data_IF_387776287917
#
_entry.id   IF_387776287917
#
_cell.length_a   1.000
_cell.length_b   1.000
_cell.length_c   1.000
_cell.angle_alpha   90.00
_cell.angle_beta   90.00
_cell.angle_gamma   90.00
#
_symmetry.space_group_name_H-M   'P 1'
#
loop_
_entity.id
_entity.type
_entity.pdbx_description
1 polymer ?
#
# COMPACT_ATOMS: atom_id res chain seq x y z
N UNK A 1 -13.78 -13.38 -13.77
CA UNK A 1 -13.15 -12.51 -12.37
C UNK A 1 -12.53 -11.30 -12.78
N UNK A 2 -12.86 -10.45 -12.88
CA UNK A 2 -12.06 -8.70 -12.34
C UNK A 2 -10.74 -8.51 -12.96
N UNK A 3 -10.60 -8.35 -14.21
CA UNK A 3 -9.37 -7.38 -14.62
C UNK A 3 -9.82 -5.70 -14.78
N UNK A 4 -9.60 -5.32 -13.52
CA UNK A 4 -9.74 -3.86 -13.37
C UNK A 4 -8.49 -2.96 -14.30
N UNK A 5 -8.37 -2.44 -15.37
CA UNK A 5 -7.53 -1.81 -15.70
C UNK A 5 -7.56 -0.84 -15.86
N UNK A 6 -7.11 0.59 -14.86
CA UNK A 6 -6.74 2.03 -14.95
C UNK A 6 -5.59 2.15 -14.97
N UNK A 7 -5.50 3.05 -16.13
CA UNK A 7 -4.18 3.79 -16.73
C UNK A 7 -3.05 2.75 -17.24
N UNK A 8 -3.39 1.91 -17.81
CA UNK A 8 -2.64 0.68 -18.96
C UNK A 8 -1.55 -0.25 -17.87
N UNK A 9 -1.69 -0.56 -16.76
CA UNK A 9 -1.51 -1.35 -15.66
C UNK A 9 -2.09 -2.66 -15.74
N UNK A 10 -2.43 -3.59 -16.35
CA UNK A 10 -3.31 -4.59 -16.38
C UNK A 10 -2.80 -6.12 -15.80
N UNK A 11 -2.65 -6.67 -14.87
CA UNK A 11 -2.76 -7.72 -14.03
C UNK A 11 -0.86 -8.05 -13.67
N UNK A 12 -0.61 -8.64 -12.48
CA UNK A 12 0.07 -9.70 -12.42
C UNK A 12 1.56 -9.29 -11.74
N UNK A 13 1.96 -8.49 -10.70
CA UNK A 13 2.61 -8.57 -10.18
C UNK A 13 1.93 -8.52 -8.96
N UNK A 14 2.11 -9.53 -8.21
CA UNK A 14 1.25 -8.80 -6.59
C UNK A 14 2.28 -8.29 -6.16
N UNK A 15 2.10 -6.95 -5.91
CA UNK A 15 3.85 -6.71 -5.39
C UNK A 15 2.99 -6.42 -3.86
N UNK A 16 1.66 -6.11 -3.52
CA UNK A 16 0.72 -6.36 -2.12
C UNK A 16 1.36 -7.31 -0.95
N UNK A 17 2.17 -8.48 -2.13
CA UNK A 17 2.85 -9.68 -1.34
C UNK A 17 3.73 -10.49 -1.51
N UNK A 18 4.57 -9.44 -2.47
CA UNK A 18 6.09 -9.67 -3.13
C UNK A 18 7.61 -9.62 -2.18
N UNK A 19 6.99 -9.12 -0.94
CA UNK A 19 7.93 -8.37 -0.23
C UNK A 19 8.95 -7.69 -0.75
N UNK A 20 9.12 -7.14 -1.17
CA UNK A 20 9.58 -5.66 -2.12
C UNK A 20 9.01 -4.63 -1.90
N UNK A 21 9.21 -3.62 -2.07
CA UNK A 21 8.42 -2.32 -1.65
C UNK A 21 8.65 -1.61 -3.61
N UNK A 22 7.53 -1.76 -3.76
CA UNK A 22 7.51 -1.86 -5.36
C UNK A 22 6.01 -1.13 -5.73
N UNK A 23 6.09 -0.88 -6.87
CA UNK A 23 4.89 -0.13 -7.72
C UNK A 23 4.19 0.91 -6.61
N UNK A 24 2.92 1.04 -6.50
CA UNK A 24 2.18 1.97 -5.34
C UNK A 24 2.63 1.33 -3.98
N UNK A 25 3.23 0.95 -3.48
CA UNK A 25 3.39 1.04 -2.13
C UNK A 25 3.57 1.05 -1.02
N UNK A 26 3.43 1.61 -0.15
CA UNK A 26 3.98 2.77 0.88
C UNK A 26 5.13 2.18 1.90
N UNK A 27 5.19 0.72 2.00
CA UNK A 27 5.59 0.00 2.66
C UNK A 27 5.83 -1.26 2.23
N UNK A 28 6.83 -2.25 2.22
CA UNK A 28 6.64 -3.78 2.01
C UNK A 28 4.89 -4.06 2.18
N UNK A 29 4.69 -4.50 0.48
CA UNK A 29 3.12 -5.41 0.32
C UNK A 29 2.29 -4.56 1.39
N UNK A 30 2.30 -2.99 1.29
CA UNK A 30 0.86 -2.43 2.04
C UNK A 30 1.21 -0.90 1.80
N UNK A 31 0.02 -0.73 1.63
CA UNK A 31 -0.34 1.13 1.82
C UNK A 31 -0.19 1.51 -0.08
N UNK A 32 -0.27 2.84 -0.20
CA UNK A 32 0.04 3.46 -1.34
C UNK A 32 -1.72 3.39 -2.11
N UNK A 33 -2.96 3.60 -1.44
CA UNK A 33 -3.97 3.03 -1.78
C UNK A 33 -4.84 1.84 -3.07
N UNK A 34 -3.58 1.13 -3.17
CA UNK A 34 -3.46 -0.27 -3.77
C UNK A 34 -3.63 -1.41 -3.30
N UNK A 35 -2.44 -1.59 -2.26
CA UNK A 35 -2.66 -2.48 -1.15
C UNK A 35 -3.09 -2.38 -0.14
N UNK A 36 -2.94 -3.28 0.63
CA UNK A 36 -3.94 -3.37 2.35
C UNK A 36 -2.96 -2.31 2.81
N UNK A 37 -4.33 -1.84 3.99
CA UNK A 37 -3.58 -0.79 4.63
C UNK A 37 -2.35 -1.30 5.52
N UNK A 38 -1.45 -0.23 5.83
CA UNK A 38 -0.17 -1.03 6.51
C UNK A 38 -0.78 -0.95 7.89
N UNK A 39 -0.16 -1.77 9.05
CA UNK A 39 -0.04 -1.71 9.83
C UNK A 39 0.69 -0.53 11.01
N UNK A 40 0.43 -0.67 12.33
CA UNK A 40 1.08 0.30 13.03
C UNK A 40 2.92 0.32 13.25
N UNK A 41 3.56 1.16 12.80
CA UNK A 41 4.99 0.99 13.03
C UNK A 41 5.43 0.76 11.49
N UNK A 42 4.89 0.72 10.54
CA UNK A 42 4.86 0.63 8.77
C UNK A 42 4.96 1.93 8.17
N UNK A 43 5.30 2.28 6.84
CA UNK A 43 5.61 3.60 6.28
C UNK A 43 4.57 3.48 5.70
N UNK A 44 4.36 5.28 5.80
CA UNK A 44 2.88 5.74 4.94
C UNK A 44 3.40 6.68 4.06
N UNK A 45 2.51 7.22 3.49
CA UNK A 45 2.43 7.93 2.69
C UNK A 45 1.17 8.93 2.68
N UNK A 46 0.83 8.78 3.08
CA UNK A 46 -0.70 9.48 3.72
C UNK A 46 -1.28 8.39 4.93
N UNK A 47 -2.67 8.99 5.68
CA UNK A 47 -3.30 8.69 6.20
C UNK A 47 -4.62 7.59 5.40
N UNK A 48 -4.64 7.14 4.27
CA UNK A 48 -5.33 6.23 3.58
C UNK A 48 -4.31 4.91 4.07
N UNK A 49 -3.13 4.88 3.78
CA UNK A 49 -1.87 3.74 3.53
C UNK A 49 -2.23 3.30 4.98
N UNK A 50 -2.73 3.54 6.44
CA UNK A 50 -2.69 3.31 7.43
C UNK A 50 -4.22 2.53 7.59
N UNK A 51 -4.30 1.58 8.93
CA UNK A 51 -5.19 0.26 8.97
C UNK A 51 -6.39 1.61 9.77
N UNK A 52 -5.60 2.25 10.58
CA UNK A 52 -6.28 3.56 11.61
C UNK A 52 -6.62 4.54 11.34
N UNK A 53 -5.90 4.76 9.30
CA UNK A 53 -5.97 6.11 9.09
C UNK A 53 -4.98 7.38 9.63
N UNK A 54 -4.35 6.53 10.78
CA UNK A 54 -2.85 7.46 11.14
C UNK A 54 -1.33 7.38 10.67
N UNK A 55 -1.18 8.59 10.07
CA UNK A 55 -0.07 8.75 9.27
C UNK A 55 0.93 9.99 9.65
N UNK A 56 2.09 9.38 10.87
CA UNK A 56 2.20 10.79 11.64
C UNK A 56 3.83 10.26 11.25
N UNK A 57 4.82 11.66 10.96
CA UNK A 57 6.22 11.15 10.10
C UNK A 57 6.31 10.41 9.19
N UNK A 58 5.33 9.71 8.27
CA UNK A 58 5.94 8.67 8.03
C UNK A 58 5.47 7.18 8.08
N UNK A 59 5.24 7.30 9.58
CA UNK A 59 5.15 6.05 10.03
C UNK A 59 3.24 6.00 10.31
N UNK A 60 2.85 4.88 10.28
CA UNK A 60 1.48 4.39 10.84
C UNK A 60 1.69 4.60 11.96
N UNK A 61 0.51 5.63 12.47
CA UNK A 61 0.79 5.72 14.38
C UNK A 61 -0.37 5.42 14.87
N UNK A 62 -0.53 4.98 16.22
CA UNK A 62 -1.52 4.41 17.41
C UNK A 62 -0.80 4.85 18.57
#
# INVERSE_FOLDING_TARGET
MSAVCNNGVCGGSNTCTNRWQDGAESDVDCGGGQCQPCWDGQRCFGPQDCWNGVCTNGICGG
#
